data_IF_456446066868
#
_entry.id   IF_456446066868
#
_cell.length_a   1.000
_cell.length_b   1.000
_cell.length_c   1.000
_cell.angle_alpha   90.00
_cell.angle_beta   90.00
_cell.angle_gamma   90.00
#
_symmetry.space_group_name_H-M   'P 1'
#
loop_
_entity.id
_entity.type
_entity.pdbx_description
1 polymer ?
#
# COMPACT_ATOMS: atom_id res chain seq x y z
N UNK A 1 1.73 -28.95 -0.30
CA UNK A 1 1.55 -28.10 -1.23
C UNK A 1 0.50 -27.28 -1.54
N UNK A 2 -0.37 -26.42 -1.05
CA UNK A 2 -1.39 -26.35 -1.16
C UNK A 2 -0.93 -24.71 -2.16
N UNK A 3 -1.85 -24.39 -3.49
CA UNK A 3 -1.88 -23.25 -4.31
C UNK A 3 -3.03 -22.78 -4.41
N UNK A 4 -3.10 -21.40 -3.62
CA UNK A 4 -4.78 -20.49 -3.35
C UNK A 4 -3.99 -19.57 -4.30
N UNK A 5 -4.91 -18.73 -5.67
CA UNK A 5 -4.74 -17.82 -5.86
C UNK A 5 -5.98 -16.69 -5.14
N UNK A 6 -5.57 -15.52 -4.71
CA UNK A 6 -6.16 -14.44 -3.60
C UNK A 6 -6.08 -13.04 -4.23
N UNK A 7 -7.19 -12.86 -3.76
CA UNK A 7 -6.96 -10.70 -3.94
C UNK A 7 -5.62 -10.38 -3.70
N UNK A 8 -4.89 -9.45 -4.62
CA UNK A 8 -3.56 -9.19 -4.05
C UNK A 8 -2.95 -8.48 -5.45
N UNK A 9 -1.80 -7.40 -5.06
CA UNK A 9 -1.51 -7.01 -6.52
C UNK A 9 0.48 -6.46 -5.85
N UNK A 10 1.00 -6.58 -7.22
CA UNK A 10 2.39 -6.14 -6.81
C UNK A 10 2.88 -4.56 -7.27
N UNK A 11 3.65 -4.18 -7.09
CA UNK A 11 4.34 -2.99 -7.87
C UNK A 11 5.32 -2.44 -7.61
N UNK A 12 6.70 -1.45 -8.34
CA UNK A 12 7.97 -1.53 -8.07
C UNK A 12 8.55 -0.55 -7.42
N UNK A 13 7.88 -0.59 -6.27
CA UNK A 13 8.72 0.21 -5.40
C UNK A 13 8.70 -0.40 -3.75
N UNK A 14 10.03 -0.25 -3.69
CA UNK A 14 10.70 -0.68 -2.67
C UNK A 14 10.68 -0.36 -0.97
N UNK A 15 11.10 -0.63 0.19
CA UNK A 15 11.49 0.44 1.35
C UNK A 15 12.43 1.27 0.92
N UNK A 16 11.69 2.42 2.04
CA UNK A 16 12.46 3.82 1.79
C UNK A 16 13.72 3.51 2.48
N UNK A 17 13.92 2.44 3.50
CA UNK A 17 14.95 2.42 4.12
C UNK A 17 15.20 0.93 4.76
N UNK A 18 16.32 0.61 4.53
CA UNK A 18 16.70 -0.99 4.67
C UNK A 18 16.85 -1.11 6.42
N UNK A 19 16.75 -0.28 7.24
CA UNK A 19 16.12 -0.54 8.89
C UNK A 19 15.04 -0.89 9.12
N UNK A 20 14.26 -0.81 7.87
CA UNK A 20 12.64 -2.23 8.17
C UNK A 20 12.64 -3.07 8.14
N UNK A 21 13.90 -3.97 7.65
CA UNK A 21 14.23 -5.13 7.24
C UNK A 21 13.69 -5.86 8.34
N UNK A 22 12.92 -7.12 8.69
CA UNK A 22 12.79 -8.08 9.96
C UNK A 22 12.45 -9.03 9.38
N UNK A 23 13.46 -9.71 8.35
CA UNK A 23 13.26 -10.75 8.03
C UNK A 23 14.71 -10.44 6.97
N UNK A 24 16.45 -10.93 8.27
CA UNK A 24 17.36 -10.33 7.35
C UNK A 24 17.90 -11.44 6.24
N UNK A 25 17.63 -13.10 6.08
CA UNK A 25 17.69 -13.85 5.95
C UNK A 25 17.30 -13.42 4.17
N UNK A 26 16.08 -13.01 4.34
CA UNK A 26 15.49 -12.94 2.52
C UNK A 26 15.79 -11.22 2.31
N UNK A 27 15.96 -10.43 3.45
CA UNK A 27 16.31 -8.75 3.10
C UNK A 27 15.02 -8.20 3.13
N UNK A 28 13.84 -8.93 3.49
CA UNK A 28 13.06 -8.07 2.85
C UNK A 28 12.22 -7.35 4.56
N UNK A 29 11.38 -7.27 3.84
CA UNK A 29 9.89 -6.79 5.18
C UNK A 29 9.09 -7.78 5.01
N UNK A 30 8.33 -8.45 6.16
CA UNK A 30 7.34 -9.41 6.15
C UNK A 30 6.13 -8.20 7.26
N UNK A 31 4.75 -8.32 7.06
CA UNK A 31 3.66 -7.39 7.79
C UNK A 31 3.01 -8.34 7.46
N UNK A 32 2.18 -8.99 8.99
CA UNK A 32 1.06 -10.06 9.11
C UNK A 32 0.04 -8.85 9.16
N UNK A 33 -1.22 -9.28 8.57
CA UNK A 33 -2.07 -8.61 8.88
C UNK A 33 -2.11 -6.93 9.22
N UNK A 34 -1.51 -6.14 8.40
CA UNK A 34 -1.05 -4.64 8.59
C UNK A 34 -2.25 -3.65 8.39
N UNK A 35 -2.24 -2.40 9.32
CA UNK A 35 -3.28 -1.90 8.94
C UNK A 35 -2.26 -1.16 7.37
N UNK A 36 -2.79 -0.31 6.38
CA UNK A 36 -2.57 0.27 5.20
C UNK A 36 -3.05 1.95 4.98
N UNK A 37 -1.76 2.71 5.60
CA UNK A 37 -2.10 4.51 4.82
C UNK A 37 -1.56 4.54 3.77
N UNK A 38 -2.69 4.90 2.69
CA UNK A 38 -2.82 5.57 1.52
C UNK A 38 -2.77 7.22 1.95
N UNK A 39 -1.56 7.82 1.53
CA UNK A 39 -1.47 8.97 1.59
C UNK A 39 -1.26 9.85 -0.05
N UNK A 40 -1.71 10.35 -0.25
CA UNK A 40 -1.37 11.48 -1.69
C UNK A 40 -0.54 12.63 -1.08
N UNK A 41 0.17 12.44 -0.63
CA UNK A 41 1.30 13.85 -0.55
C UNK A 41 2.50 13.34 0.43
N UNK A 42 3.51 13.88 0.11
CA UNK A 42 4.51 14.35 0.98
C UNK A 42 4.83 14.12 2.47
N UNK A 43 5.13 13.10 3.03
CA UNK A 43 5.25 12.85 4.96
C UNK A 43 6.42 13.52 5.28
N UNK A 44 7.30 14.99 5.27
CA UNK A 44 7.79 15.31 6.07
C UNK A 44 8.32 15.30 7.78
N UNK A 45 7.19 15.35 8.35
CA UNK A 45 6.40 16.19 9.42
C UNK A 45 5.83 14.94 10.46
N UNK A 46 6.98 14.36 11.26
CA UNK A 46 6.19 13.19 11.92
C UNK A 46 4.87 13.70 13.11
N UNK A 47 4.85 14.89 13.51
CA UNK A 47 3.60 15.51 14.26
C UNK A 47 2.03 14.77 13.28
N UNK A 48 2.45 15.25 12.33
CA UNK A 48 0.80 14.92 11.41
C UNK A 48 0.54 13.07 11.54
N UNK A 49 1.56 12.59 11.86
CA UNK A 49 1.18 10.84 11.53
C UNK A 49 1.33 10.64 12.92
N UNK A 50 1.19 11.12 14.01
CA UNK A 50 1.31 10.83 15.56
C UNK A 50 -0.23 10.30 15.82
N UNK A 51 -1.45 10.75 15.53
CA UNK A 51 -2.65 9.94 15.70
C UNK A 51 -2.99 9.12 15.05
N UNK A 52 -2.32 9.19 13.97
CA UNK A 52 -2.29 7.56 13.53
C UNK A 52 -1.70 6.49 13.73
N UNK A 53 0.06 6.80 13.92
CA UNK A 53 0.33 5.53 14.55
C UNK A 53 0.37 5.19 15.80
N UNK A 54 -0.57 6.38 16.75
CA UNK A 54 -0.76 6.45 18.69
C UNK A 54 -1.98 5.21 18.19
N UNK A 55 -3.24 5.33 16.87
CA UNK A 55 -4.44 4.66 17.07
C UNK A 55 -4.22 3.29 16.68
N UNK A 56 -2.57 2.89 15.83
CA UNK A 56 -2.71 1.03 15.40
C UNK A 56 -1.69 0.87 16.05
N UNK A 57 -0.39 1.62 16.96
CA UNK A 57 -0.10 1.07 18.31
C UNK A 57 -0.69 0.35 19.09
N UNK A 58 -2.09 1.28 19.44
CA UNK A 58 -3.37 0.79 20.39
C UNK A 58 -4.23 -0.58 19.92
N UNK A 59 -4.02 -0.92 18.44
CA UNK A 59 -4.89 -1.62 17.77
C UNK A 59 -3.46 -3.00 18.08
N UNK A 60 -1.93 -2.96 18.39
CA UNK A 60 -1.08 -3.90 18.37
C UNK A 60 -1.04 -4.61 16.76
N UNK A 61 -1.26 -4.09 15.88
CA UNK A 61 -1.06 -4.34 14.32
C UNK A 61 0.12 -3.86 13.89
N UNK A 62 0.62 -4.15 12.66
CA UNK A 62 1.82 -3.26 12.45
C UNK A 62 1.13 -2.57 10.89
N UNK A 63 1.98 -1.34 10.48
CA UNK A 63 1.51 -0.19 9.67
C UNK A 63 2.17 -0.63 8.35
N UNK A 64 1.86 -0.08 7.22
CA UNK A 64 2.81 0.09 5.93
C UNK A 64 2.09 1.67 5.54
N UNK A 65 2.65 2.07 4.92
CA UNK A 65 2.55 3.69 4.22
C UNK A 65 2.78 3.65 3.14
N UNK A 66 2.03 3.85 1.94
CA UNK A 66 2.34 4.31 1.18
C UNK A 66 1.88 5.66 0.53
N UNK A 67 2.75 6.47 0.56
CA UNK A 67 2.46 7.85 0.57
C UNK A 67 3.67 8.25 -1.04
N UNK A 68 3.21 9.91 -1.26
CA UNK A 68 4.20 10.24 -2.44
C UNK A 68 5.61 10.19 -2.31
N UNK A 69 5.84 10.57 -0.91
CA UNK A 69 7.37 10.23 -0.03
C UNK A 69 6.96 10.17 0.88
N UNK A 70 8.17 9.60 1.83
CA UNK A 70 8.31 9.97 3.56
C UNK A 70 9.90 10.35 3.73
N UNK A 71 10.20 11.38 4.51
CA UNK A 71 11.20 12.25 4.33
C UNK A 71 11.24 13.01 5.33
N UNK A 72 13.40 13.04 5.71
CA UNK A 72 13.30 13.99 6.19
C UNK A 72 12.94 13.54 7.90
N UNK A 73 12.88 14.27 8.55
CA UNK A 73 12.44 14.26 9.97
C UNK A 73 11.38 13.17 10.29
N UNK A 74 10.39 12.78 9.04
CA UNK A 74 9.10 11.99 9.76
C UNK A 74 9.98 10.36 9.31
N UNK A 75 10.87 10.19 8.15
CA UNK A 75 11.53 8.95 8.13
C UNK A 75 12.12 8.50 9.04
N UNK A 76 13.42 9.35 9.66
CA UNK A 76 14.14 9.23 10.60
C UNK A 76 13.18 8.88 11.79
N UNK A 77 12.25 9.38 12.02
CA UNK A 77 11.54 8.65 13.46
C UNK A 77 11.34 7.41 13.33
N UNK A 78 10.26 6.99 12.41
CA UNK A 78 9.70 6.22 11.92
C UNK A 78 10.99 5.35 11.84
N UNK A 79 11.83 5.24 11.50
CA UNK A 79 13.16 4.31 11.14
C UNK A 79 13.87 3.98 12.90
N UNK A 80 13.93 4.96 13.80
CA UNK A 80 14.27 4.93 14.62
C UNK A 80 13.64 4.22 16.06
N UNK A 81 12.17 4.80 16.10
CA UNK A 81 10.93 3.85 16.44
C UNK A 81 10.89 2.22 15.91
N UNK A 82 10.77 1.87 14.84
CA UNK A 82 10.64 0.60 14.42
C UNK A 82 11.67 0.08 15.18
N UNK A 83 13.34 0.08 14.72
CA UNK A 83 14.27 -0.15 15.49
C UNK A 83 14.54 -0.69 16.79
N UNK A 84 13.35 0.34 17.86
CA UNK A 84 13.40 0.20 19.14
C UNK A 84 11.93 -0.98 19.89
N UNK A 85 11.28 -1.01 18.16
CA UNK A 85 9.84 -1.85 18.38
C UNK A 85 9.12 -1.32 19.18
N UNK A 86 9.11 0.06 18.98
CA UNK A 86 8.07 0.78 19.93
C UNK A 86 6.85 0.24 18.70
N UNK A 87 6.77 0.98 17.59
CA UNK A 87 6.06 0.49 16.56
C UNK A 87 6.32 -0.48 15.37
N UNK A 88 5.64 -1.14 14.67
CA UNK A 88 5.46 -2.17 14.08
C UNK A 88 5.57 -1.11 12.16
N UNK A 89 6.43 -0.18 11.88
CA UNK A 89 6.18 0.10 10.47
C UNK A 89 7.15 -0.04 9.51
N UNK A 90 6.47 0.02 8.49
CA UNK A 90 7.38 0.10 6.92
C UNK A 90 7.09 1.55 6.09
N UNK A 91 7.86 2.09 4.99
CA UNK A 91 7.61 2.78 4.68
C UNK A 91 7.97 2.76 2.43
N UNK A 92 7.13 3.13 1.97
CA UNK A 92 7.02 2.78 0.49
C UNK A 92 6.38 4.07 -0.33
N UNK A 93 7.16 4.38 -1.46
CA UNK A 93 6.64 5.20 -2.03
C UNK A 93 5.87 4.72 -2.98
N UNK A 94 4.67 5.87 -3.57
CA UNK A 94 3.42 5.28 -4.31
C UNK A 94 3.89 5.34 -5.59
N UNK A 95 2.95 3.99 -6.35
CA UNK A 95 3.81 3.57 -7.86
C UNK A 95 3.29 4.75 -9.13
N UNK A 96 4.26 5.15 -9.84
CA UNK A 96 3.59 5.82 -10.83
C UNK A 96 4.32 7.33 -10.54
N UNK A 97 3.35 8.40 -11.56
CA UNK A 97 3.14 9.96 -10.95
C UNK A 97 2.28 10.61 -11.51
N UNK A 98 2.10 11.81 -10.89
CA UNK A 98 1.11 12.65 -11.13
C UNK A 98 -0.15 12.07 -11.47
N UNK A 99 -1.04 12.15 -11.90
CA UNK A 99 -2.38 11.50 -12.53
C UNK A 99 -2.65 10.19 -12.03
N UNK A 100 -1.50 9.56 -12.41
CA UNK A 100 -1.40 8.24 -12.32
C UNK A 100 -0.93 7.57 -11.17
N UNK A 101 -0.12 8.33 -10.07
CA UNK A 101 -0.12 7.99 -8.67
C UNK A 101 -1.52 8.11 -8.08
N UNK A 102 -2.10 8.94 -8.52
CA UNK A 102 -3.61 9.11 -7.70
C UNK A 102 -4.64 7.76 -7.87
N UNK A 103 -4.34 7.70 -9.25
CA UNK A 103 -5.12 6.53 -9.84
C UNK A 103 -4.85 4.86 -9.05
N UNK A 104 -3.18 4.73 -9.08
CA UNK A 104 -2.98 3.91 -8.48
C UNK A 104 -3.36 3.00 -7.25
N UNK A 105 -2.74 5.07 -6.45
CA UNK A 105 -3.80 4.99 -5.23
C UNK A 105 -4.78 4.57 -4.49
N UNK A 106 -5.70 5.15 -5.52
CA UNK A 106 -6.83 4.67 -5.90
C UNK A 106 -7.29 2.96 -5.79
N UNK A 107 -6.56 2.55 -6.63
CA UNK A 107 -6.42 1.11 -6.97
C UNK A 107 -6.66 0.06 -5.61
N UNK A 108 -5.27 0.23 -5.06
CA UNK A 108 -4.80 0.00 -3.72
C UNK A 108 -5.68 0.19 -2.59
N UNK A 109 -6.10 1.61 -2.98
CA UNK A 109 -7.40 1.95 -1.53
C UNK A 109 -8.43 0.90 -2.22
N UNK A 110 -8.87 0.28 -2.96
CA UNK A 110 -10.02 -0.46 -3.32
C UNK A 110 -9.95 -1.64 -3.16
N UNK A 111 -8.64 -2.39 -3.27
CA UNK A 111 -8.05 -3.76 -3.33
C UNK A 111 -8.14 -3.72 -1.25
N UNK A 112 -7.88 -2.72 -0.67
CA UNK A 112 -7.68 -3.02 0.30
C UNK A 112 -8.83 -2.15 1.51
N UNK A 113 -9.83 -2.01 1.31
CA UNK A 113 -11.13 -1.16 1.75
C UNK A 113 -10.07 -0.27 2.44
N UNK A 114 -9.39 0.77 1.97
CA UNK A 114 -9.06 2.14 2.47
C UNK A 114 -9.51 3.25 1.50
N UNK A 115 -9.15 4.22 2.50
CA UNK A 115 -9.24 5.64 2.11
C UNK A 115 -8.23 6.69 1.73
N UNK A 116 -8.27 6.80 0.18
CA UNK A 116 -6.89 8.09 0.01
C UNK A 116 -6.87 9.33 1.00
N UNK A 117 -6.18 9.44 1.56
CA UNK A 117 -6.27 10.98 2.06
C UNK A 117 -5.39 11.69 1.27
N UNK A 118 -6.29 12.80 0.79
CA UNK A 118 -5.55 13.79 -0.03
C UNK A 118 -6.28 15.20 0.23
N UNK A 119 -5.54 16.01 0.59
CA UNK A 119 -5.80 17.67 0.63
C UNK A 119 -6.39 18.23 0.31
N UNK A 120 -6.29 17.52 -1.23
CA UNK A 120 -7.17 18.01 -2.63
C UNK A 120 -8.64 17.93 -2.44
N UNK A 121 -8.80 16.42 -1.61
CA UNK A 121 -10.17 16.67 -1.13
C UNK A 121 -10.70 17.12 0.33
N UNK A 122 -9.80 17.42 1.44
CA UNK A 122 -10.26 18.21 2.29
C UNK A 122 -9.87 17.01 3.53
N UNK A 123 -9.07 15.88 3.12
CA UNK A 123 -8.58 14.90 3.88
C UNK A 123 -7.15 15.38 4.82
N UNK A 124 -7.06 15.38 6.14
CA UNK A 124 -5.83 15.56 6.68
C UNK A 124 -5.18 14.45 7.61
N UNK A 125 -4.02 13.93 7.40
CA UNK A 125 -3.52 12.96 8.16
C UNK A 125 -3.86 12.85 9.80
N UNK A 126 -3.84 14.10 10.06
CA UNK A 126 -4.21 14.06 11.66
C UNK A 126 -5.61 13.77 12.21
N UNK A 127 -6.54 13.44 10.96
CA UNK A 127 -7.97 13.13 11.51
C UNK A 127 -8.34 12.15 10.98
N UNK A 128 -7.44 11.31 10.10
CA UNK A 128 -7.12 10.00 10.01
C UNK A 128 -7.65 8.77 11.14
N UNK A 129 -8.54 8.20 11.01
CA UNK A 129 -9.07 7.03 11.70
C UNK A 129 -8.55 5.52 11.63
N UNK A 130 -9.20 4.63 12.13
CA UNK A 130 -8.73 3.18 11.50
C UNK A 130 -9.38 2.65 10.53
N UNK A 131 -10.81 3.72 10.44
CA UNK A 131 -11.67 3.43 9.27
C UNK A 131 -10.76 3.24 7.96
N UNK A 132 -10.43 4.72 7.78
CA UNK A 132 -9.49 5.29 6.15
C UNK A 132 -8.49 4.24 6.08
N UNK A 133 -7.72 3.05 7.16
CA UNK A 133 -6.95 2.72 6.49
C UNK A 133 -7.04 1.56 5.93
N UNK A 134 -6.67 0.84 5.21
CA UNK A 134 -7.10 -0.08 4.16
C UNK A 134 -6.55 -1.30 5.25
N UNK A 135 -6.20 -2.67 4.88
CA UNK A 135 -5.74 -3.87 5.55
C UNK A 135 -5.48 -4.79 4.29
N UNK A 136 -4.62 -5.78 4.66
CA UNK A 136 -4.66 -6.97 3.96
C UNK A 136 -4.09 -8.40 4.64
N UNK A 137 -3.77 -9.13 4.62
CA UNK A 137 -3.91 -10.54 5.44
C UNK A 137 -1.84 -10.16 5.54
N UNK A 138 -1.15 -10.26 4.68
CA UNK A 138 0.28 -9.86 4.15
C UNK A 138 0.42 -8.92 3.48
N UNK A 139 1.70 -8.34 4.07
CA UNK A 139 2.42 -7.58 3.21
C UNK A 139 3.95 -7.89 3.04
N UNK A 140 4.52 -8.20 1.97
CA UNK A 140 6.09 -8.35 1.62
C UNK A 140 6.31 -7.33 0.95
N UNK A 141 7.58 -6.70 1.18
CA UNK A 141 8.14 -5.25 0.38
C UNK A 141 10.06 -5.82 0.97
N UNK A 142 10.40 -5.70 -0.83
CA UNK A 142 11.82 -6.36 -0.90
C UNK A 142 12.52 -4.71 -1.12
N UNK A 143 13.74 -4.60 -1.62
CA UNK A 143 14.47 -3.24 -2.06
C UNK A 143 13.83 -2.63 -3.17
N UNK A 144 13.36 -3.65 -4.27
CA UNK A 144 13.01 -2.58 -5.51
C UNK A 144 11.20 -3.29 -5.45
N UNK A 145 10.49 -4.09 -4.76
CA UNK A 145 8.97 -4.11 -4.91
C UNK A 145 8.61 -4.54 -3.99
N UNK A 146 6.43 -4.07 -3.26
CA UNK A 146 5.52 -4.28 -2.81
C UNK A 146 5.09 -5.53 -3.18
N UNK A 147 4.47 -6.23 -2.48
CA UNK A 147 3.60 -7.02 -2.88
C UNK A 147 2.12 -7.20 -0.97
N UNK A 148 0.98 -6.74 -2.09
CA UNK A 148 0.02 -6.78 -0.87
C UNK A 148 -1.26 -8.61 -1.21
N UNK A 149 -0.92 -8.79 -0.14
CA UNK A 149 -1.75 -10.42 -0.38
C UNK A 149 -2.92 -10.45 0.61
N UNK A 150 -4.01 -10.57 -0.28
CA UNK A 150 -5.20 -11.36 0.78
C UNK A 150 -5.75 -9.59 0.91
N UNK A 151 -6.28 -9.06 -0.02
CA UNK A 151 -6.39 -7.42 0.97
C UNK A 151 -8.50 -7.28 0.94
N UNK A 152 -8.74 -7.15 1.93
CA UNK A 152 -9.67 -7.20 2.66
C UNK A 152 -10.90 -6.26 1.90
N UNK A 153 -10.46 -5.77 0.59
CA UNK A 153 -11.15 -5.09 -0.28
C UNK A 153 -12.99 -5.90 -1.22
N UNK A 154 -13.53 -5.16 -1.17
CA UNK A 154 -15.19 -6.29 -1.47
C UNK A 154 -14.85 -6.56 -2.89
N UNK A 155 -15.30 -7.73 -3.33
CA UNK A 155 -14.73 -8.37 -4.72
C UNK A 155 -15.65 -7.66 -5.48
N UNK A 156 -16.95 -6.96 -5.29
CA UNK A 156 -17.55 -5.87 -6.28
C UNK A 156 -17.33 -5.02 -6.63
N UNK A 157 -16.40 -4.21 -5.11
CA UNK A 157 -15.96 -2.98 -5.84
C UNK A 157 -14.45 -3.15 -6.65
N UNK A 158 -13.81 -3.89 -6.23
CA UNK A 158 -12.36 -4.51 -6.79
C UNK A 158 -12.82 -4.55 -8.47
N UNK A 159 -13.81 -5.48 -8.53
CA UNK A 159 -14.84 -5.70 -10.01
C UNK A 159 -15.25 -4.57 -10.55
N UNK A 160 -16.34 -3.43 -10.03
CA UNK A 160 -16.52 -2.14 -10.75
C UNK A 160 -15.29 -1.70 -10.63
N UNK A 161 -14.37 -1.59 -10.08
CA UNK A 161 -12.88 -0.80 -10.29
C UNK A 161 -12.06 -1.36 -11.60
N UNK A 162 -12.47 -2.46 -11.57
CA UNK A 162 -11.58 -3.12 -12.97
C UNK A 162 -12.59 -2.55 -14.20
N UNK A 163 -13.83 -2.82 -14.22
CA UNK A 163 -14.76 -2.39 -15.24
C UNK A 163 -14.61 -0.72 -15.40
N UNK A 164 -14.65 -0.28 -14.56
CA UNK A 164 -14.51 1.56 -14.79
C UNK A 164 -13.22 1.53 -15.63
N UNK A 165 -11.69 0.72 -15.12
CA UNK A 165 -10.63 0.85 -16.16
C UNK A 165 -10.47 0.30 -17.37
N UNK A 166 -11.07 -0.59 -17.47
CA UNK A 166 -11.67 -1.05 -18.75
C UNK A 166 -12.20 0.15 -19.53
N UNK A 167 -13.37 0.49 -19.49
CA UNK A 167 -14.04 1.39 -20.30
C UNK A 167 -12.84 2.90 -20.00
N UNK A 168 -12.06 3.20 -19.36
CA UNK A 168 -10.85 4.15 -20.04
C UNK A 168 -9.82 3.32 -20.90
N UNK A 169 -10.16 2.23 -21.16
CA UNK A 169 -9.04 1.83 -22.42
C UNK A 169 -9.91 1.80 -23.72
N UNK A 170 -10.97 1.59 -23.76
CA UNK A 170 -12.25 1.77 -25.10
C UNK A 170 -11.68 3.11 -25.17
N UNK A 171 -11.86 3.82 -24.11
CA UNK A 171 -12.02 5.43 -24.52
C UNK A 171 -10.52 6.50 -25.22
N UNK A 172 -9.82 5.45 -24.45
CA UNK A 172 -8.08 5.69 -24.74
C UNK A 172 -7.63 6.29 -26.12
N UNK A 173 -7.06 7.39 -26.85
CA UNK A 173 -6.36 7.43 -27.92
C UNK A 173 -5.72 7.49 -28.09
N UNK A 174 -4.44 6.68 -26.89
CA UNK A 174 -2.78 6.67 -27.43
C UNK A 174 -2.55 4.89 -26.49
N UNK A 175 -1.80 4.80 -27.42
CA UNK A 175 -1.43 2.95 -27.38
C UNK A 175 -0.91 3.21 -25.49
N UNK A 176 -0.32 4.50 -25.83
CA UNK A 176 0.66 4.46 -24.50
C UNK A 176 -0.11 4.31 -22.94
N UNK A 177 -1.59 5.07 -23.39
CA UNK A 177 -2.40 5.11 -22.65
C UNK A 177 -3.16 3.85 -22.08
N UNK A 178 -3.17 3.04 -23.28
CA UNK A 178 -3.78 1.76 -23.43
C UNK A 178 -3.17 0.86 -22.32
N UNK A 179 -2.08 0.68 -23.11
CA UNK A 179 -0.91 -0.19 -22.38
C UNK A 179 -0.85 0.10 -20.62
N UNK A 180 -0.42 0.95 -20.04
CA UNK A 180 -0.58 1.62 -18.77
C UNK A 180 -1.90 1.49 -17.82
N UNK A 181 -3.13 1.27 -18.47
CA UNK A 181 -4.66 1.09 -18.01
C UNK A 181 -4.92 -0.48 -18.20
N UNK A 182 -4.09 -0.95 -18.93
CA UNK A 182 -3.93 -2.53 -19.10
C UNK A 182 -3.34 -2.95 -17.92
N UNK A 183 -1.73 -2.55 -17.97
CA UNK A 183 -1.20 -2.82 -16.84
C UNK A 183 -1.66 -2.86 -14.88
N UNK A 184 -2.22 -1.67 -15.34
CA UNK A 184 -3.42 -1.61 -14.01
C UNK A 184 -4.64 -2.52 -13.53
N UNK A 185 -5.46 -2.99 -14.59
CA UNK A 185 -6.25 -4.21 -15.03
C UNK A 185 -5.58 -5.42 -14.48
N UNK A 186 -4.79 -5.51 -14.97
CA UNK A 186 -3.64 -7.00 -14.78
C UNK A 186 -3.47 -7.27 -13.12
N UNK A 187 -2.98 -6.17 -13.13
CA UNK A 187 -2.75 -5.68 -11.34
C UNK A 187 -3.54 -6.15 -10.16
N UNK A 188 -5.12 -5.60 -10.41
CA UNK A 188 -6.20 -5.74 -9.80
C UNK A 188 -7.00 -7.08 -10.24
N UNK A 189 -6.72 -7.35 -11.32
CA UNK A 189 -7.79 -8.48 -11.72
C UNK A 189 -6.92 -10.14 -11.48
N UNK A 190 -5.38 -9.97 -11.48
CA UNK A 190 -4.55 -11.08 -11.66
C UNK A 190 -4.62 -11.94 -10.49
N UNK A 191 -4.66 -11.08 -9.06
CA UNK A 191 -4.17 -11.38 -7.88
C UNK A 191 -3.29 -11.95 -7.67
N UNK A 192 -2.97 -12.50 -6.45
CA UNK A 192 -1.59 -13.16 -6.31
C UNK A 192 -1.73 -14.59 -5.81
N UNK A 193 -1.05 -15.49 -6.69
CA UNK A 193 -0.49 -16.80 -6.60
C UNK A 193 0.03 -16.99 -4.92
N UNK A 194 -0.53 -17.47 -4.12
CA UNK A 194 -0.04 -18.24 -2.76
C UNK A 194 0.11 -19.73 -2.65
N UNK A 195 1.89 -19.94 -2.12
CA UNK A 195 1.99 -21.42 -2.60
C UNK A 195 2.35 -21.55 -0.62
N UNK A 196 1.31 -22.63 -0.17
CA UNK A 196 1.65 -22.92 1.11
C UNK A 196 2.23 -24.17 0.98
N UNK A 197 3.64 -24.61 1.29
CA UNK A 197 4.68 -25.67 1.43
C UNK A 197 4.44 -25.76 2.97
N UNK A 198 3.66 -27.29 3.23
CA UNK A 198 3.29 -28.40 4.25
C UNK A 198 4.29 -28.76 4.29
N UNK A 199 5.12 -29.25 5.58
CA UNK A 199 5.55 -30.26 5.97
C UNK A 199 4.41 -31.40 6.09
#
# INVERSE_FOLDING_TARGET
>A
DELDVVEGMQFDRGYLSPYFINKPETGSIELESPFILLADKKISNIREMLPVLEAVAKAGKPLLIIAEDVEGEALATLVVNTMRGIVKVAAVKAPGFGDRRKAMLQDIATLTSGTVISEEIGLELEKTTLEDLGQAKRVVINKDTTIIIDGVGDEAAIQGRVAQIRQQIEDATSDYDKEKLQERVAKLAGGVAVIKVGA
#
